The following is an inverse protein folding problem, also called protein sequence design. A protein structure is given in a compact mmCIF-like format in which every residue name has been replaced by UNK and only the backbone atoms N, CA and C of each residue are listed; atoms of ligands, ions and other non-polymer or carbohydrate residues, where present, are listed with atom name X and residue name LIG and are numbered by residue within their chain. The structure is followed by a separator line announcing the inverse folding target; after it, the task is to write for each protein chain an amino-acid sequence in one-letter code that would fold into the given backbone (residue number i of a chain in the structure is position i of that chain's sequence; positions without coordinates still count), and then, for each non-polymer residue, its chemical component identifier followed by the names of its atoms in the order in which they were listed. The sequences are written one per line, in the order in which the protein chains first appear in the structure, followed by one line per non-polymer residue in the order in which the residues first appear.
data_IF_182584423504
#
_entry.id   IF_182584423504
#
_cell.length_a   1.000
_cell.length_b   1.000
_cell.length_c   1.000
_cell.angle_alpha   90.00
_cell.angle_beta   90.00
_cell.angle_gamma   90.00
#
_symmetry.space_group_name_H-M   'P 1'
#
loop_
_entity.id
_entity.type
_entity.pdbx_description
1 polymer ?
#
# COMPACT_ATOMS: atom_id res chain seq x y z
N UNK A 1 -39.54 -18.58 9.62
CA UNK A 1 -37.82 -19.10 10.71
C UNK A 1 -37.66 -17.94 11.08
N UNK A 2 -37.33 -16.94 11.97
CA UNK A 2 -36.74 -15.91 12.42
C UNK A 2 -35.44 -16.12 12.94
N UNK A 3 -34.34 -16.33 12.68
CA UNK A 3 -33.19 -16.69 13.51
C UNK A 3 -32.90 -15.59 14.48
N UNK A 4 -33.51 -16.02 16.17
CA UNK A 4 -33.30 -15.74 17.36
C UNK A 4 -31.82 -14.67 17.57
N UNK A 5 -31.93 -13.39 17.74
CA UNK A 5 -30.89 -12.72 17.82
C UNK A 5 -29.68 -13.34 18.83
N UNK A 6 -30.06 -13.88 19.83
CA UNK A 6 -29.42 -14.72 21.02
C UNK A 6 -28.50 -15.66 20.47
N UNK A 7 -28.60 -16.68 19.50
CA UNK A 7 -27.73 -17.14 18.65
C UNK A 7 -26.88 -17.08 18.18
N UNK A 8 -26.67 -15.59 17.33
CA UNK A 8 -25.79 -14.76 16.85
C UNK A 8 -24.50 -14.93 17.88
N UNK A 9 -25.09 -14.27 19.18
CA UNK A 9 -24.65 -13.77 20.61
C UNK A 9 -23.44 -15.04 20.72
N UNK A 10 -24.26 -16.01 21.32
CA UNK A 10 -23.55 -17.26 21.23
C UNK A 10 -22.32 -17.76 20.81
N UNK A 11 -22.30 -17.79 19.99
CA UNK A 11 -21.31 -18.23 18.83
C UNK A 11 -20.43 -17.27 18.16
N UNK A 12 -20.11 -16.64 18.73
CA UNK A 12 -18.78 -15.09 18.67
C UNK A 12 -18.21 -15.48 20.06
N UNK A 13 -18.94 -15.99 20.96
CA UNK A 13 -18.19 -15.94 23.09
C UNK A 13 -17.16 -17.52 22.98
N UNK A 14 -17.83 -18.26 21.86
CA UNK A 14 -17.37 -19.64 22.06
C UNK A 14 -16.02 -19.92 21.45
N UNK A 15 -15.40 -18.91 20.46
CA UNK A 15 -14.22 -19.01 19.34
C UNK A 15 -13.21 -19.63 20.39
N UNK A 16 -11.83 -20.54 20.20
CA UNK A 16 -11.03 -20.93 20.53
C UNK A 16 -10.48 -19.82 20.60
N UNK A 17 -9.59 -19.57 21.78
CA UNK A 17 -7.94 -18.49 21.63
C UNK A 17 -7.14 -18.48 20.22
N UNK A 18 -6.82 -18.97 20.05
CA UNK A 18 -5.88 -19.38 19.22
C UNK A 18 -6.69 -19.44 17.57
N UNK A 19 -7.75 -18.99 17.53
CA UNK A 19 -9.04 -18.80 16.26
C UNK A 19 -8.71 -17.22 16.45
N UNK A 20 -8.98 -16.62 17.56
CA UNK A 20 -9.31 -15.20 17.77
C UNK A 20 -7.69 -14.58 17.38
N UNK A 21 -6.28 -15.67 17.82
CA UNK A 21 -5.24 -14.55 17.95
C UNK A 21 -4.72 -14.84 16.29
N UNK A 22 -5.04 -15.62 15.57
CA UNK A 22 -4.86 -15.71 14.25
C UNK A 22 -5.59 -14.92 13.26
N UNK A 23 -6.94 -15.34 13.89
CA UNK A 23 -7.39 -13.70 12.97
C UNK A 23 -7.10 -12.44 13.27
N UNK A 24 -6.52 -12.33 14.46
CA UNK A 24 -5.99 -10.71 14.75
C UNK A 24 -4.60 -10.59 13.87
N UNK A 25 -4.13 -11.49 14.25
CA UNK A 25 -2.53 -11.82 13.38
C UNK A 25 -2.72 -11.06 11.90
N UNK A 26 -3.97 -11.99 11.21
CA UNK A 26 -4.13 -12.41 9.63
C UNK A 26 -4.86 -10.72 9.40
N UNK A 27 -5.37 -9.65 10.17
CA UNK A 27 -6.11 -8.99 10.31
C UNK A 27 -4.64 -7.43 10.26
N UNK A 28 -4.12 -7.27 11.50
CA UNK A 28 -2.89 -6.64 11.83
C UNK A 28 -2.17 -6.80 10.56
N UNK A 29 -1.51 -7.65 9.89
CA UNK A 29 -0.44 -7.92 8.42
C UNK A 29 -1.82 -7.72 7.40
N UNK A 30 -2.53 -7.74 7.07
CA UNK A 30 -3.33 -7.11 6.54
C UNK A 30 -3.43 -5.37 6.32
N UNK A 31 -3.39 -5.22 7.58
CA UNK A 31 -3.18 -3.40 7.97
C UNK A 31 -1.94 -3.00 7.53
N UNK A 32 -1.11 -3.32 8.05
CA UNK A 32 0.43 -3.03 7.89
C UNK A 32 0.56 -3.28 6.03
N UNK A 33 -0.17 -3.83 5.63
CA UNK A 33 0.72 -4.67 3.91
C UNK A 33 -0.12 -2.91 3.30
N UNK A 34 -1.84 -2.46 3.75
CA UNK A 34 -2.16 -1.83 3.04
C UNK A 34 -1.22 -0.33 3.35
N UNK A 35 -0.95 -0.03 5.05
CA UNK A 35 -0.41 1.33 5.19
C UNK A 35 0.65 1.47 4.40
N UNK A 36 2.16 0.11 4.25
CA UNK A 36 3.02 0.30 3.59
C UNK A 36 2.64 0.69 1.99
N UNK A 37 1.22 0.15 1.35
CA UNK A 37 1.31 0.67 0.24
C UNK A 37 0.80 1.90 -0.03
N UNK A 38 0.24 2.35 1.03
CA UNK A 38 -0.24 3.83 0.82
C UNK A 38 1.17 5.24 0.84
N UNK A 39 1.87 4.64 1.83
CA UNK A 39 3.24 5.10 1.75
C UNK A 39 3.76 5.11 0.70
N UNK A 40 3.91 3.99 0.31
CA UNK A 40 4.67 4.08 -1.30
C UNK A 40 4.01 4.48 -2.07
N UNK A 41 2.48 4.73 -2.27
CA UNK A 41 1.75 5.86 -3.43
C UNK A 41 1.87 7.01 -2.50
N UNK A 42 2.31 7.58 -1.49
CA UNK A 42 2.26 8.78 -1.72
C UNK A 42 3.92 9.37 -1.37
N UNK A 43 4.72 8.34 -1.85
CA UNK A 43 6.24 8.58 -2.10
C UNK A 43 6.21 8.92 -4.04
N UNK A 44 5.64 8.07 -4.58
CA UNK A 44 5.60 7.98 -5.79
C UNK A 44 5.07 9.24 -6.75
N UNK A 45 3.50 9.91 -5.46
CA UNK A 45 3.54 10.59 -5.97
C UNK A 45 4.37 11.95 -5.91
N UNK A 46 4.89 11.90 -4.77
CA UNK A 46 6.35 13.03 -4.55
C UNK A 46 7.22 13.08 -5.42
N UNK A 47 7.51 11.83 -5.73
CA UNK A 47 8.71 12.10 -6.79
C UNK A 47 8.54 12.13 -8.36
N UNK A 48 7.09 12.27 -8.40
CA UNK A 48 7.22 12.51 -9.45
C UNK A 48 6.37 14.03 -9.91
N UNK A 49 6.04 14.40 -9.05
CA UNK A 49 5.94 16.35 -8.58
C UNK A 49 7.08 16.65 -8.95
N UNK A 50 8.21 16.19 -7.54
CA UNK A 50 9.59 16.56 -8.17
C UNK A 50 10.34 16.24 -9.45
N UNK A 51 9.73 15.22 -9.92
CA UNK A 51 10.38 15.55 -11.37
C UNK A 51 10.39 16.22 -12.39
N UNK A 52 8.62 16.26 -12.01
CA UNK A 52 7.98 17.42 -12.77
C UNK A 52 8.73 19.22 -12.75
N UNK A 53 9.07 19.17 -11.45
CA UNK A 53 9.84 20.44 -11.19
C UNK A 53 11.19 20.60 -11.82
N UNK A 54 11.70 19.71 -11.77
CA UNK A 54 12.80 19.64 -12.38
C UNK A 54 12.99 19.42 -13.83
N UNK A 55 12.02 18.90 -14.30
CA UNK A 55 11.62 19.38 -15.94
C UNK A 55 11.48 20.64 -16.55
N UNK A 56 10.53 20.95 -15.12
CA UNK A 56 10.24 22.38 -15.86
C UNK A 56 11.04 23.61 -15.55
N UNK A 57 12.05 23.25 -14.50
CA UNK A 57 13.38 24.29 -14.32
C UNK A 57 14.62 23.68 -15.12
N UNK A 58 14.58 22.59 -16.07
CA UNK A 58 15.49 22.05 -16.94
C UNK A 58 14.88 22.97 -18.52
N UNK A 59 16.01 23.46 -19.15
CA UNK A 59 15.83 23.89 -20.72
C UNK A 59 16.04 22.19 -21.55
N UNK A 60 15.68 22.38 -23.13
CA UNK A 60 16.00 21.17 -23.82
C UNK A 60 17.35 20.98 -23.75
N UNK A 61 18.60 21.69 -23.75
CA UNK A 61 19.88 21.39 -23.56
C UNK A 61 20.48 21.13 -22.23
N UNK A 62 19.59 21.19 -21.21
CA UNK A 62 20.68 20.66 -20.06
C UNK A 62 19.72 19.67 -19.32
N UNK A 63 19.12 18.48 -20.29
CA UNK A 63 18.82 17.63 -19.44
C UNK A 63 19.50 16.82 -18.44
N UNK A 64 19.45 16.67 -17.43
CA UNK A 64 20.52 16.71 -16.32
C UNK A 64 20.64 15.07 -16.05
N UNK A 65 21.46 14.89 -15.78
CA UNK A 65 21.96 13.35 -14.69
C UNK A 65 21.15 13.34 -13.84
N UNK A 66 20.88 14.55 -12.93
CA UNK A 66 19.72 14.47 -11.91
C UNK A 66 17.96 14.29 -12.61
N UNK A 67 17.39 14.17 -13.16
CA UNK A 67 16.74 14.45 -14.04
C UNK A 67 16.34 12.26 -14.54
N UNK A 68 17.74 12.36 -14.54
CA UNK A 68 17.67 10.47 -15.56
C UNK A 68 17.35 9.95 -14.25
N UNK A 69 18.45 10.22 -13.05
CA UNK A 69 18.13 9.55 -11.90
C UNK A 69 16.47 9.31 -11.15
N UNK A 70 16.10 10.34 -11.33
CA UNK A 70 14.93 10.65 -10.31
C UNK A 70 13.83 9.74 -11.48
N UNK A 71 13.92 9.96 -12.47
CA UNK A 71 13.13 9.01 -13.57
C UNK A 71 13.16 7.36 -13.62
N UNK A 72 14.25 6.88 -13.14
CA UNK A 72 14.53 6.20 -12.59
C UNK A 72 14.18 5.45 -11.54
N UNK A 73 13.97 6.29 -10.50
CA UNK A 73 13.86 6.41 -9.21
C UNK A 73 12.41 5.61 -9.41
N UNK A 74 11.78 6.40 -9.87
CA UNK A 74 9.87 6.67 -10.22
C UNK A 74 9.42 5.26 -10.86
N UNK A 75 10.22 4.89 -11.22
CA UNK A 75 10.34 3.55 -12.38
C UNK A 75 10.19 2.50 -11.18
N UNK A 76 11.14 2.35 -10.50
CA UNK A 76 11.37 1.52 -9.26
C UNK A 76 10.71 1.09 -8.61
N UNK A 77 10.01 2.75 -8.12
CA UNK A 77 9.33 2.32 -6.97
C UNK A 77 7.81 2.13 -7.64
N UNK A 78 7.20 2.67 -8.89
CA UNK A 78 6.47 2.25 -9.74
C UNK A 78 5.69 0.66 -9.66
N UNK A 79 7.54 0.47 -10.30
CA UNK A 79 6.95 -1.23 -10.37
C UNK A 79 6.75 -1.88 -8.86
N UNK A 80 7.49 -1.62 -7.95
CA UNK A 80 7.47 -2.28 -6.61
C UNK A 80 6.09 -1.79 -6.29
N UNK A 81 5.10 -0.80 -6.33
CA UNK A 81 3.76 -0.73 -5.60
C UNK A 81 2.59 -1.76 -6.51
N UNK A 82 3.09 -1.15 -7.89
CA UNK A 82 2.68 -2.40 -8.82
C UNK A 82 2.19 -3.96 -8.19
N UNK A 83 3.78 -4.61 -8.18
CA UNK A 83 4.19 -5.76 -7.90
C UNK A 83 3.38 -6.08 -6.35
N UNK A 84 3.23 -5.15 -5.27
CA UNK A 84 2.86 -5.70 -3.87
C UNK A 84 1.25 -5.37 -3.90
N UNK A 85 0.43 -4.72 -5.26
CA UNK A 85 -0.89 -4.30 -5.38
C UNK A 85 -1.31 -5.69 -5.32
N UNK A 86 -0.95 -6.06 -6.50
CA UNK A 86 -0.61 -8.12 -7.01
C UNK A 86 -0.54 -9.18 -6.32
N UNK A 87 0.12 -8.54 -5.14
CA UNK A 87 0.13 -9.22 -4.17
C UNK A 87 -0.79 -9.71 -3.56
N UNK A 88 -1.63 -8.78 -3.09
CA UNK A 88 -3.01 -7.92 -2.29
C UNK A 88 -4.19 -8.74 -2.62
N UNK A 89 -3.97 -8.88 -4.34
CA UNK A 89 -5.66 -10.10 -4.86
C UNK A 89 -5.34 -11.28 -4.73
#
# INVERSE_FOLDING_TARGET
MTLDPQFRQRRNEEEPIDARLERQRVKAWNKERFDNLKKDTDKLLKLATELKESVDKANKDTLSLEVIRKTEEVEKLAKSVREKMRAQL
#
